data_IF_216250223998
#
_entry.id   IF_216250223998
#
_cell.length_a   1.000
_cell.length_b   1.000
_cell.length_c   1.000
_cell.angle_alpha   90.00
_cell.angle_beta   90.00
_cell.angle_gamma   90.00
#
_symmetry.space_group_name_H-M   'P 1'
#
loop_
_entity.id
_entity.type
_entity.pdbx_description
1 polymer ?
#
# COMPACT_ATOMS: atom_id res chain seq x y z
N UNK A 1 -7.99 0.61 -7.42
CA UNK A 1 -7.01 -0.22 -6.78
C UNK A 1 -8.20 -1.31 -6.15
N UNK A 2 -9.29 -1.18 -6.08
CA UNK A 2 -10.47 -2.13 -5.04
C UNK A 2 -10.87 -3.14 -6.48
N UNK A 3 -10.78 -2.41 -7.66
CA UNK A 3 -11.72 -2.93 -8.64
C UNK A 3 -10.68 -4.07 -9.05
N UNK A 4 -9.61 -4.25 -8.91
CA UNK A 4 -8.82 -5.57 -9.05
C UNK A 4 -9.02 -7.08 -8.59
N UNK A 5 -9.03 -7.36 -7.41
CA UNK A 5 -9.09 -7.90 -6.64
C UNK A 5 -10.73 -8.42 -6.92
N UNK A 6 -11.48 -7.54 -6.76
CA UNK A 6 -12.88 -7.95 -7.23
C UNK A 6 -13.67 -8.74 -8.65
N UNK A 7 -13.09 -7.82 -9.50
CA UNK A 7 -13.40 -7.93 -10.92
C UNK A 7 -12.66 -8.73 -12.15
N UNK A 8 -10.82 -8.69 -11.07
CA UNK A 8 -9.74 -9.48 -11.91
C UNK A 8 -10.20 -10.47 -11.70
N UNK A 9 -10.51 -11.27 -11.41
CA UNK A 9 -11.02 -12.96 -10.29
C UNK A 9 -11.94 -13.74 -11.63
N UNK A 10 -12.91 -13.06 -11.17
CA UNK A 10 -14.58 -13.29 -11.90
C UNK A 10 -13.93 -12.90 -13.20
N UNK A 11 -13.14 -11.77 -14.01
CA UNK A 11 -12.76 -11.80 -15.29
C UNK A 11 -11.73 -13.51 -15.91
N UNK A 12 -11.27 -13.50 -15.23
CA UNK A 12 -10.04 -14.44 -15.37
C UNK A 12 -10.65 -16.12 -15.59
N UNK A 13 -11.57 -16.14 -14.63
CA UNK A 13 -12.56 -17.18 -14.54
C UNK A 13 -13.12 -17.19 -15.91
N UNK A 14 -14.43 -16.24 -16.40
CA UNK A 14 -14.90 -16.16 -17.49
C UNK A 14 -14.16 -16.32 -18.23
N UNK A 15 -12.60 -16.02 -18.65
CA UNK A 15 -12.19 -15.77 -19.88
C UNK A 15 -11.48 -17.38 -19.83
N UNK A 16 -11.33 -18.28 -18.82
CA UNK A 16 -10.41 -19.28 -18.92
C UNK A 16 -11.36 -20.44 -18.76
N UNK A 17 -12.29 -20.31 -18.28
CA UNK A 17 -12.99 -21.63 -18.07
C UNK A 17 -13.17 -22.57 -16.68
N UNK A 18 -11.96 -21.73 -15.85
CA UNK A 18 -11.60 -22.46 -14.78
C UNK A 18 -11.19 -21.36 -13.97
N UNK A 19 -12.12 -22.06 -12.21
CA UNK A 19 -11.72 -21.01 -11.42
C UNK A 19 -10.35 -21.34 -10.86
N UNK A 20 -9.74 -22.05 -10.74
CA UNK A 20 -7.89 -22.22 -10.57
C UNK A 20 -7.05 -20.96 -10.88
N UNK A 21 -7.98 -20.64 -11.68
CA UNK A 21 -7.05 -19.76 -12.42
C UNK A 21 -7.14 -18.24 -11.61
N UNK A 22 -8.46 -18.22 -10.64
CA UNK A 22 -8.90 -16.97 -10.02
C UNK A 22 -7.71 -15.55 -9.50
N UNK A 23 -6.46 -16.61 -9.11
CA UNK A 23 -5.13 -15.61 -8.53
C UNK A 23 -4.43 -14.96 -9.48
N UNK A 24 -4.42 -15.39 -10.98
CA UNK A 24 -3.37 -15.22 -12.12
C UNK A 24 -3.69 -13.06 -12.13
N UNK A 25 -5.09 -12.64 -12.16
CA UNK A 25 -5.04 -11.60 -12.43
C UNK A 25 -4.36 -10.30 -10.88
N UNK A 26 -4.38 -10.99 -9.87
CA UNK A 26 -3.51 -9.95 -8.49
C UNK A 26 -2.31 -10.31 -8.69
N UNK A 27 -1.61 -11.71 -9.26
CA UNK A 27 -0.50 -12.33 -8.97
C UNK A 27 0.06 -11.16 -10.68
N UNK A 28 -0.15 -11.21 -11.61
CA UNK A 28 0.20 -10.45 -12.77
C UNK A 28 0.49 -8.86 -12.08
N UNK A 29 -0.69 -8.67 -11.56
CA UNK A 29 -0.54 -6.83 -11.03
C UNK A 29 0.17 -6.56 -9.84
N UNK A 30 0.50 -7.73 -8.98
CA UNK A 30 1.62 -7.64 -8.33
C UNK A 30 2.94 -7.96 -9.19
N UNK A 31 3.44 -8.69 -9.37
CA UNK A 31 4.47 -8.91 -10.69
C UNK A 31 4.80 -7.17 -11.43
N UNK A 32 4.08 -7.13 -12.06
CA UNK A 32 4.03 -5.41 -12.61
C UNK A 32 4.78 -4.23 -11.36
N UNK A 33 3.82 -4.38 -10.50
CA UNK A 33 4.39 -3.22 -9.30
C UNK A 33 5.66 -3.34 -8.66
N UNK A 34 6.21 -4.96 -8.14
CA UNK A 34 7.42 -5.58 -8.15
C UNK A 34 8.32 -4.76 -9.23
N UNK A 35 8.39 -5.20 -10.83
CA UNK A 35 8.99 -4.04 -11.58
C UNK A 35 9.17 -2.99 -11.88
N UNK A 36 7.90 -2.47 -11.49
CA UNK A 36 7.70 -0.99 -11.98
C UNK A 36 8.20 0.56 -10.76
N UNK A 37 8.41 -0.44 -9.20
CA UNK A 37 8.73 0.57 -8.36
C UNK A 37 9.98 0.88 -8.36
N UNK A 38 10.77 0.57 -8.96
CA UNK A 38 12.55 1.01 -8.81
C UNK A 38 12.99 1.96 -9.78
N UNK A 39 12.09 1.56 -10.86
CA UNK A 39 12.13 2.43 -11.98
C UNK A 39 11.22 3.75 -11.91
N UNK A 40 10.09 3.56 -11.59
CA UNK A 40 9.46 4.93 -11.37
C UNK A 40 9.92 5.76 -10.36
N UNK A 41 10.17 5.30 -9.01
CA UNK A 41 11.66 6.02 -8.18
C UNK A 41 11.72 6.80 -8.55
N UNK A 42 13.39 6.11 -9.90
CA UNK A 42 14.78 7.24 -10.34
C UNK A 42 13.50 7.67 -11.07
N UNK A 43 12.73 7.67 -12.08
CA UNK A 43 12.37 8.74 -13.25
C UNK A 43 11.73 9.89 -12.32
N UNK A 44 11.01 9.64 -10.94
CA UNK A 44 10.54 10.59 -10.33
C UNK A 44 11.56 11.85 -9.58
N UNK A 45 12.59 10.93 -9.50
CA UNK A 45 14.31 12.09 -8.93
C UNK A 45 14.80 12.48 -9.75
N UNK A 46 14.54 11.81 -11.07
CA UNK A 46 15.14 12.77 -12.11
C UNK A 46 14.38 13.98 -13.07
N UNK A 47 13.22 14.04 -13.13
CA UNK A 47 11.66 14.60 -13.67
C UNK A 47 10.89 15.08 -12.43
N UNK A 48 10.91 14.92 -11.77
CA UNK A 48 10.07 15.34 -10.64
C UNK A 48 8.90 14.68 -10.56
N UNK A 49 8.44 14.94 -9.00
CA UNK A 49 6.96 14.20 -9.08
C UNK A 49 5.92 13.83 -9.44
N UNK A 50 5.54 15.11 -10.06
CA UNK A 50 4.17 15.27 -11.09
C UNK A 50 4.60 13.95 -12.27
N UNK A 51 5.70 13.72 -12.90
CA UNK A 51 6.03 13.26 -13.80
C UNK A 51 5.97 11.78 -13.26
N UNK A 52 5.92 11.33 -12.51
CA UNK A 52 5.48 9.63 -11.59
C UNK A 52 4.36 9.57 -11.39
N UNK A 53 3.88 10.93 -10.93
CA UNK A 53 2.25 10.98 -10.96
C UNK A 53 1.87 10.62 -12.51
N UNK A 54 1.96 11.70 -13.40
CA UNK A 54 1.65 11.40 -14.76
C UNK A 54 1.38 10.11 -15.51
N UNK A 55 2.88 9.70 -15.22
CA UNK A 55 3.04 8.19 -15.74
C UNK A 55 2.17 6.98 -15.02
N UNK A 56 1.94 7.29 -14.00
CA UNK A 56 0.96 6.21 -12.99
C UNK A 56 -0.31 6.45 -13.42
N UNK A 57 -1.12 7.33 -13.96
CA UNK A 57 -2.70 8.15 -14.42
C UNK A 57 -2.65 7.64 -15.93
N UNK A 58 -1.48 7.84 -16.50
CA UNK A 58 -1.54 7.10 -18.13
C UNK A 58 -1.51 5.56 -18.10
N UNK A 59 -0.65 4.91 -17.57
CA UNK A 59 -0.35 3.33 -17.63
C UNK A 59 -2.14 3.02 -16.99
N UNK A 60 -2.51 3.42 -16.03
CA UNK A 60 -4.15 3.28 -15.54
C UNK A 60 -5.05 3.50 -16.23
N UNK A 61 -4.79 4.52 -17.20
CA UNK A 61 -6.05 4.86 -17.92
C UNK A 61 -6.12 3.76 -19.50
N UNK A 62 -4.51 3.71 -19.49
CA UNK A 62 -4.33 2.80 -20.45
C UNK A 62 -4.67 1.09 -20.38
N UNK A 63 -3.87 0.76 -19.23
CA UNK A 63 -4.54 -0.14 -19.00
C UNK A 63 -5.84 -0.88 -18.30
N UNK A 64 -6.76 0.03 -17.87
CA UNK A 64 -7.97 -0.42 -17.52
C UNK A 64 -9.01 -0.05 -19.45
N UNK A 65 -8.62 0.23 -20.37
CA UNK A 65 -8.87 0.28 -21.24
C UNK A 65 -8.67 -1.02 -22.33
N UNK A 66 -7.50 -1.19 -21.99
CA UNK A 66 -7.02 -2.63 -22.46
C UNK A 66 -7.87 -3.88 -22.18
N UNK A 67 -7.91 -4.07 -20.41
CA UNK A 67 -8.94 -4.76 -19.98
C UNK A 67 -10.24 -4.79 -20.23
N UNK A 68 -10.70 -3.68 -20.48
CA UNK A 68 -12.15 -3.39 -20.27
C UNK A 68 -12.38 -4.34 -22.18
N UNK A 69 -11.32 -3.98 -23.15
CA UNK A 69 -11.78 -4.33 -24.59
C UNK A 69 -10.85 -5.55 -24.39
N UNK A 70 -10.10 -6.60 -23.68
CA UNK A 70 -10.32 -8.09 -23.78
C UNK A 70 -11.36 -8.78 -23.23
N UNK A 71 -12.27 -7.79 -21.94
CA UNK A 71 -13.26 -8.40 -21.70
C UNK A 71 -14.27 -8.85 -23.09
N UNK A 72 -14.05 -7.61 -23.83
CA UNK A 72 -15.63 -7.73 -24.89
C UNK A 72 -14.93 -8.60 -25.91
N UNK A 73 -13.66 -8.65 -26.42
CA UNK A 73 -12.80 -9.84 -27.75
C UNK A 73 -13.00 -10.78 -26.59
N UNK A 74 -13.29 -11.47 -25.35
CA UNK A 74 -12.45 -12.96 -24.98
C UNK A 74 -11.50 -13.36 -24.92
N UNK A 75 -10.73 -12.40 -25.08
CA UNK A 75 -8.51 -12.72 -25.12
C UNK A 75 -8.33 -12.32 -23.86
N UNK A 76 -8.16 -13.63 -23.24
CA UNK A 76 -6.91 -13.43 -21.85
C UNK A 76 -5.47 -13.11 -22.52
N UNK A 77 -4.81 -13.56 -23.88
CA UNK A 77 -3.64 -12.64 -23.60
C UNK A 77 -3.91 -10.79 -23.86
N UNK A 78 -4.88 -10.52 -24.67
CA UNK A 78 -4.76 -8.79 -23.98
C UNK A 78 -5.25 -8.76 -22.76
N UNK A 79 -6.09 -9.23 -21.65
CA UNK A 79 -6.29 -9.36 -20.62
C UNK A 79 -4.69 -8.81 -19.85
N UNK A 80 -4.03 -10.16 -19.86
CA UNK A 80 -2.39 -10.20 -19.40
C UNK A 80 -1.86 -9.39 -19.55
N UNK A 81 -1.73 -8.67 -21.20
CA UNK A 81 -1.53 -7.13 -21.46
C UNK A 81 -1.68 -5.70 -20.23
N UNK A 82 -2.97 -6.01 -20.65
CA UNK A 82 -4.04 -5.03 -19.98
C UNK A 82 -3.79 -4.93 -18.52
N UNK A 83 -3.40 -6.31 -17.68
CA UNK A 83 -3.11 -6.26 -16.47
C UNK A 83 -2.09 -5.80 -15.84
N UNK A 84 -0.79 -6.18 -16.94
CA UNK A 84 0.75 -5.81 -16.48
C UNK A 84 0.73 -4.10 -16.45
N UNK A 85 0.00 -3.46 -17.80
CA UNK A 85 -0.10 -1.64 -17.82
C UNK A 85 -0.61 -1.16 -16.70
N UNK A 86 -1.51 -1.37 -15.99
CA UNK A 86 -2.60 -1.10 -14.96
C UNK A 86 -1.56 -1.04 -13.57
N UNK A 87 -1.45 -2.49 -13.56
CA UNK A 87 -0.50 -2.79 -12.35
C UNK A 87 0.62 -1.61 -12.10
N UNK A 88 1.56 -1.32 -13.37
CA UNK A 88 2.37 -0.37 -13.64
C UNK A 88 2.00 0.43 -13.22
N UNK A 89 0.37 1.33 -13.71
CA UNK A 89 0.47 2.31 -13.39
C UNK A 89 -0.07 2.42 -12.02
N UNK A 90 -0.29 1.46 -11.13
CA UNK A 90 -0.52 1.50 -9.84
C UNK A 90 0.66 1.84 -9.16
N UNK A 91 1.29 0.87 -9.01
CA UNK A 91 2.79 1.31 -8.99
C UNK A 91 3.39 2.32 -9.14
N UNK A 92 3.46 2.87 -10.30
CA UNK A 92 3.41 4.17 -10.05
C UNK A 92 3.06 5.93 -9.52
N UNK A 93 2.14 5.39 -9.12
CA UNK A 93 0.88 6.12 -7.93
C UNK A 93 1.09 6.10 -6.82
N UNK A 94 1.70 5.31 -6.38
CA UNK A 94 2.63 4.93 -5.01
C UNK A 94 3.84 5.58 -4.58
N UNK A 95 3.90 6.17 -5.78
CA UNK A 95 5.32 7.37 -5.52
C UNK A 95 4.50 8.77 -5.05
N UNK A 96 3.09 9.15 -5.17
CA UNK A 96 2.17 9.74 -4.35
C UNK A 96 3.15 10.05 -2.83
N UNK A 97 3.30 8.97 -2.29
CA UNK A 97 4.43 9.29 -0.64
C UNK A 97 5.25 9.97 -0.35
N UNK A 98 6.17 9.83 -1.46
CA UNK A 98 7.17 10.27 -1.89
C UNK A 98 6.98 11.78 -1.90
N UNK A 99 5.51 12.03 -3.17
CA UNK A 99 5.53 13.65 -3.15
C UNK A 99 4.53 14.28 -2.03
N UNK A 100 4.15 13.97 -1.44
CA UNK A 100 3.40 14.06 0.15
C UNK A 100 4.28 14.49 1.22
N UNK A 101 5.64 13.58 1.32
CA UNK A 101 6.61 13.86 2.57
C UNK A 101 7.64 14.74 2.02
N UNK A 102 7.57 14.95 0.64
CA UNK A 102 8.31 16.42 -0.18
C UNK A 102 7.64 17.47 0.57
N UNK A 103 6.35 17.98 0.32
CA UNK A 103 5.60 18.93 0.78
C UNK A 103 5.40 19.18 2.07
N UNK A 104 6.02 18.24 3.13
CA UNK A 104 6.28 18.85 4.25
C UNK A 104 7.70 19.06 4.77
N UNK A 105 7.50 19.57 6.26
CA UNK A 105 8.78 19.53 7.03
C UNK A 105 9.13 18.03 7.26
N UNK A 106 10.33 18.27 8.09
CA UNK A 106 10.66 16.81 8.27
C UNK A 106 9.71 16.45 9.73
N UNK A 107 9.58 17.42 10.64
CA UNK A 107 8.13 17.34 12.06
C UNK A 107 6.93 16.82 11.78
N UNK A 108 6.31 16.96 10.33
CA UNK A 108 4.94 16.79 9.71
C UNK A 108 5.13 15.81 8.23
N UNK A 109 5.56 15.06 7.93
CA UNK A 109 6.32 14.07 6.76
C UNK A 109 4.87 12.71 7.13
N UNK A 110 4.95 12.22 8.38
CA UNK A 110 4.16 11.35 8.51
C UNK A 110 2.65 11.26 8.57
N UNK A 111 2.50 12.73 9.02
CA UNK A 111 0.75 13.42 8.54
C UNK A 111 1.01 13.48 7.03
N UNK A 112 1.57 14.28 6.37
CA UNK A 112 1.82 13.92 4.44
C UNK A 112 1.73 12.84 3.77
N UNK A 113 2.40 11.97 4.56
CA UNK A 113 2.13 10.30 3.81
C UNK A 113 0.65 9.51 4.42
N UNK A 114 0.51 9.89 5.94
CA UNK A 114 -0.84 9.38 6.16
C UNK A 114 -1.77 9.91 5.33
N UNK A 115 -1.84 11.38 5.07
CA UNK A 115 -2.88 11.56 4.47
C UNK A 115 -3.64 11.33 2.79
N UNK A 116 -2.26 10.89 2.39
CA UNK A 116 -2.34 9.73 1.52
C UNK A 116 -2.92 8.55 1.51
N UNK A 117 -2.47 7.94 2.68
CA UNK A 117 -2.92 6.80 2.64
C UNK A 117 -4.49 6.65 3.15
N UNK A 118 -4.81 7.74 3.79
CA UNK A 118 -6.41 7.98 4.55
C UNK A 118 -6.86 8.24 3.20
N UNK A 119 -6.89 8.85 1.98
CA UNK A 119 -7.32 9.06 0.71
C UNK A 119 -7.74 7.79 -0.11
N UNK A 120 -7.02 6.60 0.49
CA UNK A 120 -7.42 5.29 0.05
C UNK A 120 -8.91 4.60 0.49
N UNK A 121 -9.60 5.51 1.83
CA UNK A 121 -10.93 5.20 2.08
C UNK A 121 -12.00 5.71 0.90
N UNK A 122 -11.60 6.74 0.53
CA UNK A 122 -12.36 7.19 -0.73
C UNK A 122 -12.68 6.59 -1.74
N UNK A 123 -11.28 6.14 -2.03
CA UNK A 123 -11.09 5.50 -3.67
C UNK A 123 -11.97 3.60 -3.25
N UNK A 124 -12.12 3.23 -2.14
CA UNK A 124 -12.83 1.92 -1.56
C UNK A 124 -14.50 2.18 -1.02
N UNK A 125 -14.86 3.46 -1.08
CA UNK A 125 -16.38 3.90 -1.26
C UNK A 125 -16.80 4.03 -2.64
N UNK A 126 -15.94 5.17 -3.42
CA UNK A 126 -16.21 5.06 -5.09
C UNK A 126 -16.13 3.58 -5.57
N UNK A 127 -15.58 2.69 -5.33
CA UNK A 127 -15.43 1.11 -6.70
C UNK A 127 -16.94 0.35 -6.19
N UNK A 128 -17.46 0.59 -5.50
CA UNK A 128 -19.28 -0.30 -5.56
C UNK A 128 -19.89 0.29 -6.17
N UNK A 129 -19.73 1.72 -6.00
CA UNK A 129 -20.53 2.60 -6.70
C UNK A 129 -20.45 2.73 -8.61
N UNK A 130 -19.17 2.35 -8.90
CA UNK A 130 -18.91 2.51 -10.09
C UNK A 130 -19.15 1.45 -10.99
N UNK A 131 -19.42 0.18 -10.04
CA UNK A 131 -19.73 -1.13 -10.35
C UNK A 131 -21.15 -1.22 -10.62
N UNK A 132 -21.59 -0.90 -9.65
CA UNK A 132 -23.49 -0.38 -9.61
C UNK A 132 -23.93 0.20 -10.32
N UNK A 133 -23.24 1.23 -11.09
CA UNK A 133 -23.06 1.66 -12.35
C UNK A 133 -22.74 1.39 -13.81
N UNK A 134 -21.84 0.64 -13.81
CA UNK A 134 -21.48 -0.56 -15.03
C UNK A 134 -22.26 -1.83 -15.01
N UNK A 135 -22.97 -2.13 -13.92
CA UNK A 135 -24.52 -3.15 -14.06
C UNK A 135 -25.41 -2.15 -14.47
N UNK A 136 -25.85 -1.81 -14.25
CA UNK A 136 -27.43 -0.67 -14.72
C UNK A 136 -27.00 -0.25 -16.22
N UNK A 137 -25.76 0.21 -16.63
CA UNK A 137 -25.74 0.57 -17.77
C UNK A 137 -25.58 -0.59 -18.66
N UNK A 138 -24.74 -1.43 -18.41
CA UNK A 138 -24.54 -2.72 -18.62
C UNK A 138 -25.84 -3.70 -19.86
N UNK A 139 -27.12 -3.46 -18.89
CA UNK A 139 -28.05 -3.91 -19.08
C UNK A 139 -28.55 -3.22 -19.96
N UNK A 140 -28.94 -1.48 -20.04
CA UNK A 140 -29.17 -1.06 -20.57
C UNK A 140 -28.60 -1.27 -22.18
N UNK A 141 -27.36 -1.04 -22.37
CA UNK A 141 -26.62 -1.14 -23.42
C UNK A 141 -26.39 -2.42 -24.33
N UNK A 142 -26.76 -3.56 -23.25
CA UNK A 142 -26.40 -4.70 -23.67
C UNK A 142 -24.62 -5.16 -23.73
N UNK A 143 -23.90 -4.67 -23.00
CA UNK A 143 -22.90 -4.60 -22.91
C UNK A 143 -22.22 -5.71 -21.67
N UNK A 144 -21.44 -6.33 -21.85
CA UNK A 144 -20.53 -6.87 -20.69
C UNK A 144 -20.43 -6.13 -19.56
N UNK A 145 -20.85 -6.46 -18.09
CA UNK A 145 -21.03 -5.34 -16.96
C UNK A 145 -19.37 -5.02 -16.53
N UNK A 146 -18.72 -6.14 -16.60
CA UNK A 146 -17.28 -6.33 -16.40
C UNK A 146 -16.43 -5.52 -17.25
N UNK A 147 -16.57 -5.67 -18.27
CA UNK A 147 -16.14 -4.80 -19.38
C UNK A 147 -16.13 -3.35 -19.54
N UNK A 148 -17.36 -2.92 -18.69
CA UNK A 148 -18.45 -1.47 -18.86
C UNK A 148 -18.09 -1.16 -17.75
N UNK A 149 -17.91 -1.52 -16.33
CA UNK A 149 -16.55 -1.32 -15.41
C UNK A 149 -14.96 -1.05 -15.08
N UNK A 150 -14.79 -1.61 -16.68
CA UNK A 150 -13.32 -1.16 -16.78
C UNK A 150 -13.17 -0.03 -18.02
N UNK A 151 -14.10 0.40 -18.51
CA UNK A 151 -14.20 1.10 -19.05
C UNK A 151 -14.62 2.28 -18.92
N UNK A 152 -15.49 2.53 -18.06
CA UNK A 152 -15.94 3.53 -16.76
C UNK A 152 -14.31 3.99 -16.38
N UNK A 153 -13.55 3.63 -16.03
CA UNK A 153 -12.56 4.00 -15.04
C UNK A 153 -11.56 5.38 -15.96
N UNK A 154 -11.88 5.32 -17.10
CA UNK A 154 -11.40 6.97 -17.33
C UNK A 154 -12.20 7.84 -16.70
N UNK A 155 -13.39 8.10 -16.59
CA UNK A 155 -14.22 8.93 -15.54
C UNK A 155 -13.43 9.23 -14.45
N UNK A 156 -12.87 8.50 -13.44
CA UNK A 156 -12.42 8.56 -12.66
C UNK A 156 -11.11 9.20 -12.78
N UNK A 157 -10.31 8.92 -13.53
CA UNK A 157 -8.86 9.07 -13.69
C UNK A 157 -8.91 10.48 -14.79
N UNK A 158 -9.32 11.01 -15.61
CA UNK A 158 -9.51 12.14 -15.97
C UNK A 158 -9.22 13.07 -15.30
N UNK A 159 -10.23 13.27 -14.53
CA UNK A 159 -9.84 14.62 -12.74
C UNK A 159 -8.71 14.81 -12.47
N UNK A 160 -8.11 13.58 -12.37
CA UNK A 160 -6.97 13.13 -11.55
C UNK A 160 -5.69 14.31 -12.22
N UNK A 161 -5.99 13.84 -13.41
CA UNK A 161 -4.64 14.70 -14.54
C UNK A 161 -4.73 16.54 -13.80
N UNK A 162 -6.24 16.90 -14.10
CA UNK A 162 -6.63 18.50 -13.58
C UNK A 162 -6.19 18.67 -12.04
N UNK A 163 -6.07 17.92 -11.20
CA UNK A 163 -6.10 17.63 -10.07
C UNK A 163 -4.10 17.92 -10.23
N UNK A 164 -3.31 16.80 -10.79
CA UNK A 164 -1.71 16.70 -10.44
C UNK A 164 -1.39 18.07 -11.49
N UNK A 165 -1.74 18.69 -12.68
CA UNK A 165 -1.80 19.86 -12.86
C UNK A 165 -1.78 21.29 -12.08
N UNK A 166 -2.79 20.96 -10.89
CA UNK A 166 -2.84 21.96 -9.90
C UNK A 166 -1.75 22.39 -9.04
N UNK A 167 -1.25 21.08 -8.56
CA UNK A 167 -0.02 21.16 -7.57
C UNK A 167 0.90 21.93 -8.21
N UNK A 168 1.30 23.32 -7.81
CA UNK A 168 2.29 23.81 -8.10
C UNK A 168 2.79 24.26 -6.59
N UNK A 169 4.61 24.62 -6.59
CA UNK A 169 5.73 24.18 -7.71
C UNK A 169 5.32 22.77 -7.49
N UNK A 170 6.42 21.77 -8.29
CA UNK A 170 6.32 20.27 -7.99
C UNK A 170 7.00 19.94 -6.77
N UNK A 171 6.54 19.05 -6.06
CA UNK A 171 6.77 18.27 -4.31
C UNK A 171 8.64 18.55 -4.29
N UNK A 172 9.18 18.05 -5.31
CA UNK A 172 10.45 17.96 -5.76
C UNK A 172 11.41 19.50 -5.04
N UNK A 173 10.40 20.24 -5.78
CA UNK A 173 10.72 21.88 -5.39
C UNK A 173 11.09 22.36 -4.12
N UNK A 174 9.84 21.90 -3.74
CA UNK A 174 9.55 22.43 -2.00
C UNK A 174 10.41 21.81 -1.34
N UNK A 175 10.68 20.16 -1.38
CA UNK A 175 11.54 19.57 -0.87
C UNK A 175 12.70 20.02 -1.07
N UNK A 176 13.77 20.50 -1.89
CA UNK A 176 14.78 21.35 -1.76
C UNK A 176 14.93 22.45 -1.74
N UNK A 177 13.83 23.64 -1.55
CA UNK A 177 13.85 24.43 -1.43
C UNK A 177 12.79 25.08 0.16
N UNK A 178 13.38 24.29 1.19
CA UNK A 178 12.27 23.49 2.19
C UNK A 178 11.99 24.96 2.86
N UNK A 179 13.21 25.95 3.23
CA UNK A 179 13.81 26.90 3.93
C UNK A 179 12.58 28.12 3.50
N UNK A 180 12.57 28.12 2.31
CA UNK A 180 11.54 29.35 1.56
C UNK A 180 10.04 29.30 1.81
N UNK A 181 9.87 27.88 1.57
CA UNK A 181 8.01 27.63 2.07
C UNK A 181 7.82 27.63 3.49
N UNK A 182 8.55 26.68 4.18
CA UNK A 182 8.55 26.69 5.46
C UNK A 182 9.24 27.48 6.23
N UNK A 183 9.87 28.59 6.43
CA UNK A 183 10.51 29.90 6.90
C UNK A 183 10.75 29.55 8.67
N UNK A 184 9.88 29.58 9.33
CA UNK A 184 9.22 29.46 10.48
C UNK A 184 9.83 28.20 11.04
N UNK A 185 10.21 26.38 10.17
CA UNK A 185 10.71 25.57 10.63
C UNK A 185 12.16 25.96 10.28
N UNK A 186 12.86 26.57 9.58
CA UNK A 186 14.44 26.63 9.13
C UNK A 186 14.89 27.68 10.39
N UNK A 187 14.35 28.52 10.89
CA UNK A 187 14.75 29.64 11.77
C UNK A 187 14.86 28.36 13.00
N UNK A 188 13.80 27.43 13.56
CA UNK A 188 13.95 26.36 14.70
C UNK A 188 14.71 25.50 14.50
N UNK A 189 15.46 25.32 13.25
CA UNK A 189 15.86 24.38 12.99
C UNK A 189 17.91 24.61 12.59
N UNK A 190 17.87 25.97 12.58
CA UNK A 190 19.29 26.88 12.27
C UNK A 190 19.23 26.80 13.82
N UNK A 191 18.75 26.55 14.89
CA UNK A 191 19.40 26.82 16.27
C UNK A 191 20.04 25.58 17.16
N UNK A 192 19.35 24.59 16.00
CA UNK A 192 19.77 23.07 16.85
C UNK A 192 20.81 22.25 16.54
N UNK A 193 21.83 21.62 17.14
CA UNK A 193 22.80 20.90 17.16
C UNK A 193 22.03 20.06 16.65
N UNK A 194 22.34 19.68 15.01
CA UNK A 194 22.16 17.97 14.57
C UNK A 194 23.16 16.88 14.29
N UNK A 195 22.84 16.36 15.42
CA UNK A 195 23.74 15.31 15.65
C UNK A 195 24.07 14.47 14.29
N UNK A 196 25.03 14.85 13.54
CA UNK A 196 25.44 13.94 12.14
C UNK A 196 24.91 12.32 12.15
N UNK A 197 24.18 12.15 11.83
CA UNK A 197 24.48 10.50 11.96
C UNK A 197 25.64 9.92 10.86
N UNK A 198 26.29 9.01 11.48
CA UNK A 198 27.36 8.44 10.79
C UNK A 198 26.47 7.51 9.78
N UNK A 199 27.33 7.19 8.60
CA UNK A 199 26.83 6.79 7.16
C UNK A 199 26.23 5.13 7.74
N UNK A 200 27.22 4.67 8.80
CA UNK A 200 26.41 3.71 8.78
C UNK A 200 25.75 3.43 10.00
N UNK A 201 24.77 4.56 10.93
CA UNK A 201 23.98 4.43 11.30
C UNK A 201 22.60 4.69 10.49
N UNK A 202 22.92 5.97 9.57
CA UNK A 202 21.98 5.64 8.41
C UNK A 202 21.58 4.42 7.94
N UNK A 203 22.57 3.51 7.40
CA UNK A 203 22.80 2.20 6.66
C UNK A 203 21.14 1.63 7.66
N UNK A 204 21.72 1.92 8.92
CA UNK A 204 21.47 0.74 9.89
C UNK A 204 19.80 0.87 10.04
N UNK A 205 19.65 2.61 9.89
CA UNK A 205 18.34 2.84 9.97
C UNK A 205 17.13 2.73 9.02
N UNK A 206 17.86 2.44 8.07
CA UNK A 206 17.17 2.50 6.66
C UNK A 206 17.00 0.84 6.29
N UNK A 207 18.07 0.23 6.62
CA UNK A 207 17.46 -1.28 6.53
C UNK A 207 16.57 -1.54 7.83
N UNK A 208 16.27 -1.37 8.52
CA UNK A 208 15.27 -1.50 9.65
C UNK A 208 13.74 -0.93 9.43
N UNK A 209 14.17 -0.27 9.08
CA UNK A 209 12.65 0.61 8.29
C UNK A 209 12.03 -0.39 6.72
N UNK A 210 13.05 -0.61 6.44
CA UNK A 210 12.50 -1.31 4.84
C UNK A 210 12.66 -2.73 5.27
N UNK A 211 12.93 -3.19 6.46
CA UNK A 211 12.72 -4.61 6.76
C UNK A 211 11.29 -5.00 7.60
N UNK A 212 10.59 -3.91 8.31
CA UNK A 212 9.94 -3.60 9.08
C UNK A 212 8.60 -3.19 7.68
N UNK A 213 8.99 -2.48 7.24
CA UNK A 213 7.57 -2.22 6.03
C UNK A 213 7.71 -3.76 5.30
N UNK A 214 8.38 -4.56 4.72
CA UNK A 214 8.71 -5.49 4.11
C UNK A 214 7.83 -6.77 4.87
N UNK A 215 8.15 -6.92 6.18
CA UNK A 215 7.61 -7.99 6.67
C UNK A 215 6.00 -7.84 7.21
N UNK A 216 5.87 -6.44 7.82
CA UNK A 216 4.33 -6.15 7.84
C UNK A 216 3.53 -5.93 6.76
N UNK A 217 3.84 -6.04 5.74
CA UNK A 217 3.02 -6.06 3.91
C UNK A 217 3.09 -7.53 3.49
N UNK A 218 4.06 -8.43 4.01
CA UNK A 218 3.73 -9.23 3.41
C UNK A 218 3.19 -10.08 4.51
N UNK A 219 3.02 -9.89 6.00
CA UNK A 219 2.08 -10.56 6.92
C UNK A 219 0.59 -10.04 6.23
N UNK A 220 0.73 -8.48 6.63
CA UNK A 220 -0.89 -8.30 6.23
C UNK A 220 -1.55 -8.93 4.71
N UNK A 221 -1.12 -9.05 3.52
CA UNK A 221 -1.12 -9.65 2.58
C UNK A 221 -1.85 -11.15 2.63
N UNK A 222 -0.52 -11.80 3.75
CA UNK A 222 -1.00 -12.93 3.79
C UNK A 222 -2.33 -13.27 4.75
N UNK A 223 -2.34 -12.85 5.85
CA UNK A 223 -3.33 -12.78 6.77
C UNK A 223 -4.53 -12.29 6.10
N UNK A 224 -4.60 -11.08 5.37
CA UNK A 224 -5.67 -10.97 4.46
C UNK A 224 -6.43 -12.20 3.60
N UNK A 225 -5.66 -12.94 2.87
CA UNK A 225 -5.54 -13.64 1.47
C UNK A 225 -6.53 -14.88 2.70
N UNK A 226 -5.85 -15.44 3.77
CA UNK A 226 -6.36 -16.65 4.49
C UNK A 226 -7.29 -16.69 5.34
N UNK A 227 -7.88 -15.12 5.40
CA UNK A 227 -8.81 -15.25 6.68
C UNK A 227 -10.12 -15.19 5.68
N UNK A 228 -10.21 -15.18 4.35
CA UNK A 228 -11.85 -15.05 3.65
C UNK A 228 -11.62 -16.76 3.74
N UNK A 229 -10.98 -17.34 3.32
CA UNK A 229 -11.25 -18.73 3.19
C UNK A 229 -11.22 -19.04 4.67
N UNK A 230 -10.32 -18.83 5.84
CA UNK A 230 -10.29 -19.26 7.19
C UNK A 230 -12.34 -19.14 7.41
N UNK A 231 -13.31 -17.94 7.51
CA UNK A 231 -14.11 -17.44 7.56
C UNK A 231 -15.42 -18.56 6.69
N UNK A 232 -14.28 -18.73 5.47
CA UNK A 232 -15.62 -19.51 4.79
C UNK A 232 -15.45 -21.08 4.94
N UNK A 233 -14.27 -21.46 6.05
CA UNK A 233 -14.63 -22.78 6.35
C UNK A 233 -15.27 -22.80 7.43
N UNK A 234 -15.61 -21.53 8.28
CA UNK A 234 -16.55 -21.71 9.70
C UNK A 234 -18.42 -21.43 8.96
N UNK A 235 -18.29 -21.70 7.82
CA UNK A 235 -19.63 -21.21 6.92
C UNK A 235 -20.18 -19.97 7.51
N UNK A 236 -19.18 -19.02 7.47
CA UNK A 236 -19.82 -17.73 7.42
C UNK A 236 -20.35 -16.78 6.29
N UNK A 237 -21.15 -16.66 6.11
CA UNK A 237 -22.18 -15.46 4.76
C UNK A 237 -20.82 -14.97 4.19
N UNK A 238 -21.30 -14.57 2.60
CA UNK A 238 -20.65 -13.72 2.33
C UNK A 238 -20.21 -12.21 2.93
N UNK A 239 -21.43 -11.46 3.03
CA UNK A 239 -21.89 -10.52 3.87
C UNK A 239 -21.23 -10.07 5.34
N UNK A 240 -20.98 -11.26 6.00
CA UNK A 240 -19.76 -11.51 7.44
C UNK A 240 -18.63 -11.60 6.76
N UNK A 241 -17.83 -12.02 5.30
CA UNK A 241 -16.64 -12.43 5.04
C UNK A 241 -16.15 -10.84 4.65
N UNK A 242 -17.22 -9.98 3.96
CA UNK A 242 -16.89 -8.35 3.43
C UNK A 242 -17.15 -8.05 4.48
N UNK A 243 -17.39 -7.90 5.17
CA UNK A 243 -17.57 -7.06 6.58
C UNK A 243 -16.28 -7.43 7.35
N UNK A 244 -15.84 -8.21 7.60
CA UNK A 244 -14.57 -8.99 8.05
C UNK A 244 -13.31 -7.70 7.63
N UNK A 245 -13.47 -8.56 5.80
CA UNK A 245 -12.65 -7.97 5.16
C UNK A 245 -12.55 -5.96 4.90
N UNK A 246 -13.71 -5.33 4.92
CA UNK A 246 -14.13 -4.04 5.55
C UNK A 246 -13.51 -2.91 6.69
N UNK A 247 -13.72 -3.99 7.49
CA UNK A 247 -13.09 -4.06 9.09
C UNK A 247 -11.52 -3.24 8.71
N UNK A 248 -10.73 -4.62 8.34
CA UNK A 248 -9.42 -4.71 8.11
C UNK A 248 -9.07 -3.43 7.38
N UNK A 249 -9.74 -3.26 6.42
CA UNK A 249 -9.27 -2.10 5.53
C UNK A 249 -9.49 -0.43 5.81
N UNK A 250 -10.22 -0.56 7.16
CA UNK A 250 -10.24 0.41 7.99
C UNK A 250 -9.54 0.84 9.37
N UNK A 251 -8.86 -0.62 9.52
CA UNK A 251 -7.80 -0.21 10.63
C UNK A 251 -6.61 0.19 9.54
N UNK A 252 -6.46 -0.52 8.40
CA UNK A 252 -5.78 0.10 7.65
C UNK A 252 -5.64 1.36 7.25
N UNK A 253 -6.91 2.31 7.36
CA UNK A 253 -6.22 3.71 6.20
C UNK A 253 -7.39 4.66 6.93
N UNK A 254 -7.93 4.36 8.05
CA UNK A 254 -9.07 5.34 9.02
C UNK A 254 -8.05 6.20 10.10
N UNK A 255 -7.30 5.41 10.38
CA UNK A 255 -6.43 5.51 11.26
C UNK A 255 -5.07 6.34 11.42
N UNK A 256 -4.71 6.12 9.57
CA UNK A 256 -3.80 6.51 9.45
C UNK A 256 -3.36 7.92 9.54
N UNK A 257 -4.19 8.92 9.76
CA UNK A 257 -4.05 10.24 9.33
C UNK A 257 -3.32 10.48 11.31
N UNK A 258 -4.29 9.71 12.56
CA UNK A 258 -3.83 10.18 13.86
C UNK A 258 -2.43 9.59 14.12
N UNK A 259 -2.63 8.09 13.06
CA UNK A 259 -0.93 7.37 13.41
C UNK A 259 0.16 8.23 12.93
N UNK A 260 -0.06 8.83 11.57
CA UNK A 260 1.11 10.04 11.36
C UNK A 260 1.31 10.99 11.92
N UNK A 261 0.18 11.54 12.98
CA UNK A 261 0.64 12.45 13.92
C UNK A 261 1.43 12.20 14.67
N UNK A 262 1.00 11.06 15.13
CA UNK A 262 1.66 10.82 16.46
C UNK A 262 3.29 10.16 16.11
N UNK A 263 3.55 9.45 15.46
CA UNK A 263 4.56 9.37 14.47
C UNK A 263 5.53 10.76 14.32
N UNK A 264 5.09 11.84 14.21
CA UNK A 264 5.40 13.29 13.81
C UNK A 264 5.74 14.05 15.55
N UNK A 265 4.86 13.10 16.63
CA UNK A 265 5.07 13.68 18.13
C UNK A 265 6.05 13.10 18.85
N UNK A 266 6.30 11.75 18.59
CA UNK A 266 6.72 11.16 19.58
C UNK A 266 8.17 10.57 18.88
N UNK A 267 8.23 9.82 17.45
CA UNK A 267 9.38 9.75 16.50
C UNK A 267 8.18 8.54 15.96
N UNK A 268 9.47 8.11 14.71
CA UNK A 268 8.65 7.21 13.77
C UNK A 268 9.29 5.92 14.52
N UNK A 269 10.32 5.49 15.22
CA UNK A 269 10.80 4.59 15.96
C UNK A 269 9.69 3.59 16.75
N UNK A 270 8.80 4.49 17.96
CA UNK A 270 7.94 4.09 18.52
C UNK A 270 6.98 3.56 17.89
N UNK A 271 6.30 4.28 17.04
CA UNK A 271 5.12 3.96 16.15
C UNK A 271 5.34 2.63 15.28
N UNK A 272 6.85 2.66 14.70
CA UNK A 272 6.76 1.74 13.54
C UNK A 272 6.72 0.02 14.80
N UNK A 273 7.34 0.48 16.00
CA UNK A 273 7.67 -1.00 17.26
C UNK A 273 6.52 -1.46 17.71
N UNK A 274 5.48 0.13 17.61
CA UNK A 274 4.13 -0.47 18.49
C UNK A 274 3.01 -0.85 16.95
N UNK A 275 3.52 -0.46 16.03
CA UNK A 275 2.58 -0.85 15.13
C UNK A 275 3.07 -2.79 14.42
N UNK A 276 4.55 -3.30 14.59
CA UNK A 276 4.42 -4.06 14.72
C UNK A 276 3.90 -5.13 15.34
N UNK A 277 4.08 -4.64 16.65
CA UNK A 277 3.56 -5.51 18.27
C UNK A 277 2.22 -5.55 17.67
N UNK A 278 1.50 -4.63 17.08
CA UNK A 278 0.08 -4.78 17.10
C UNK A 278 -0.13 -5.80 15.79
N UNK A 279 0.54 -5.48 15.14
CA UNK A 279 -0.02 -6.52 13.90
C UNK A 279 0.16 -8.06 14.46
N UNK A 280 1.77 -8.18 15.07
CA UNK A 280 1.72 -9.67 15.59
C UNK A 280 1.01 -10.28 16.48
N UNK A 281 0.57 -8.80 17.65
CA UNK A 281 -0.95 -9.71 18.27
C UNK A 281 -2.08 -9.85 17.57
N UNK A 282 -2.85 -9.05 16.41
CA UNK A 282 -3.40 -9.77 15.47
C UNK A 282 -3.55 -10.94 15.21
N UNK A 283 -2.39 -11.14 14.65
CA UNK A 283 -1.85 -12.59 13.73
C UNK A 283 -2.24 -13.41 14.99
N UNK A 284 -0.98 -13.52 16.32
CA UNK A 284 -1.43 -14.28 17.14
C UNK A 284 -2.80 -14.84 17.84
N UNK A 285 -3.64 -13.29 17.74
CA UNK A 285 -5.50 -13.46 18.06
C UNK A 285 -6.19 -14.35 17.26
N UNK A 286 -5.57 -14.26 15.37
CA UNK A 286 -6.06 -15.90 14.81
C UNK A 286 -5.64 -17.16 15.44
N UNK A 287 -4.33 -17.14 15.08
CA UNK A 287 -3.60 -18.39 15.70
C UNK A 287 -4.23 -19.25 16.82
N UNK A 288 -4.75 -18.19 17.73
CA UNK A 288 -5.02 -18.39 19.29
C UNK A 288 -6.75 -18.99 19.03
N UNK A 289 -7.32 -18.13 18.50
CA UNK A 289 -9.38 -18.36 18.20
C UNK A 289 -9.71 -19.14 16.90
N UNK A 290 -11.07 -19.41 17.08
CA UNK A 290 -11.89 -20.47 15.78
C UNK A 290 -12.94 -19.37 16.26
N UNK A 291 -13.16 -18.65 16.46
CA UNK A 291 -14.59 -17.67 16.24
C UNK A 291 -14.49 -16.34 15.30
N UNK A 292 -15.46 -16.26 14.44
CA UNK A 292 -15.43 -15.12 13.59
C UNK A 292 -15.23 -14.03 13.88
N UNK A 293 -15.68 -13.30 15.16
CA UNK A 293 -15.39 -11.95 16.14
C UNK A 293 -13.81 -12.37 16.22
N UNK A 294 -13.10 -13.17 16.52
CA UNK A 294 -11.67 -13.75 16.84
C UNK A 294 -10.62 -13.45 15.79
N UNK A 295 -11.20 -13.95 14.64
CA UNK A 295 -10.28 -14.03 13.59
C UNK A 295 -10.86 -12.18 13.16
N UNK A 296 -11.73 -11.86 13.08
CA UNK A 296 -12.29 -10.56 12.25
C UNK A 296 -11.62 -9.17 13.32
N UNK A 297 -11.80 -9.28 14.71
CA UNK A 297 -10.69 -8.91 15.57
C UNK A 297 -9.22 -9.03 15.10
N UNK A 298 -8.92 -9.93 15.44
CA UNK A 298 -7.41 -10.32 14.80
C UNK A 298 -7.21 -9.69 13.36
N UNK A 299 -7.51 -9.71 12.65
CA UNK A 299 -7.45 -9.22 11.08
C UNK A 299 -7.71 -7.65 10.63
N UNK A 300 -8.90 -7.04 11.60
CA UNK A 300 -8.46 -5.85 12.00
C UNK A 300 -7.03 -5.13 12.92
N UNK A 301 -6.66 -5.77 13.86
CA UNK A 301 -5.58 -5.65 14.33
C UNK A 301 -3.82 -5.56 13.63
N UNK A 302 -4.10 -6.27 12.42
CA UNK A 302 -3.47 -7.02 11.72
C UNK A 302 -3.15 -5.45 10.67
N UNK A 303 -4.86 -4.63 10.45
CA UNK A 303 -4.65 -3.74 9.22
C UNK A 303 -4.00 -2.37 10.37
N UNK A 304 -4.24 -2.72 11.54
CA UNK A 304 -3.93 -1.22 12.58
C UNK A 304 -2.57 -1.04 12.08
N UNK A 305 -1.51 -2.38 12.81
CA UNK A 305 -0.46 -2.37 12.99
C UNK A 305 0.18 -2.20 11.71
N UNK A 306 -0.04 -2.48 10.71
CA UNK A 306 0.33 -1.80 9.03
C UNK A 306 -0.04 -0.57 9.01
N UNK A 307 -0.76 0.60 9.52
CA UNK A 307 -0.80 1.48 9.26
C UNK A 307 0.74 2.08 9.72
N UNK A 308 0.63 1.83 11.27
CA UNK A 308 1.40 2.21 12.12
C UNK A 308 3.18 1.96 11.91
N UNK A 309 3.14 0.50 11.30
CA UNK A 309 4.67 0.16 10.61
C UNK A 309 5.12 0.61 9.80
N UNK A 310 3.98 0.61 8.48
CA UNK A 310 3.90 0.56 7.27
C UNK A 310 4.43 2.07 7.01
N UNK A 311 3.63 2.55 7.62
CA UNK A 311 3.65 4.26 7.02
C UNK A 311 4.91 5.15 8.17
N UNK A 312 4.93 4.75 9.26
CA UNK A 312 5.85 5.08 9.92
C UNK A 312 7.47 4.65 9.09
N UNK A 313 7.62 2.92 8.70
CA UNK A 313 8.53 3.30 8.07
C UNK A 313 8.87 3.62 6.42
N UNK A 314 7.68 4.23 5.68
CA UNK A 314 7.63 5.17 4.86
C UNK A 314 8.35 6.02 4.90
N UNK A 315 7.34 7.20 6.20
CA UNK A 315 8.51 8.25 6.49
C UNK A 315 9.72 8.08 7.35
N UNK A 316 9.86 6.91 8.01
CA UNK A 316 11.89 7.14 8.42
C UNK A 316 12.56 7.11 7.17
N UNK A 317 12.51 6.38 6.20
CA UNK A 317 13.32 6.15 5.23
C UNK A 317 13.34 7.50 4.37
N UNK A 318 12.10 7.83 4.15
CA UNK A 318 12.01 9.54 3.63
C UNK A 318 12.98 10.70 4.56
N UNK A 319 12.79 10.38 5.76
CA UNK A 319 13.93 11.43 6.71
C UNK A 319 15.18 10.99 6.65
N UNK A 320 15.66 10.08 6.38
CA UNK A 320 17.10 9.71 6.69
C UNK A 320 17.58 9.58 4.97
N UNK A 321 16.47 10.14 4.22
CA UNK A 321 17.13 10.56 2.39
C UNK A 321 16.90 11.43 1.58
N UNK A 322 18.46 11.83 0.98
CA UNK A 322 18.59 13.08 0.87
C UNK A 322 16.90 13.24 -0.38
N UNK A 323 16.27 14.77 -0.55
CA UNK A 323 15.28 14.52 -1.36
C UNK A 323 15.76 14.27 -3.12
N UNK A 324 16.56 14.71 -3.71
CA UNK A 324 17.33 13.84 -4.66
C UNK A 324 17.23 12.30 -4.93
N UNK A 325 16.79 11.61 -4.05
CA UNK A 325 17.03 10.11 -3.71
C UNK A 325 15.74 9.75 -3.16
N UNK A 326 14.52 10.26 -2.99
CA UNK A 326 13.80 9.69 -2.15
C UNK A 326 13.25 8.85 -3.34
N UNK A 327 12.26 8.57 -3.88
CA UNK A 327 12.11 8.26 -5.19
C UNK A 327 12.64 6.67 -5.01
N UNK A 328 13.65 6.82 -5.59
CA UNK A 328 14.56 5.76 -5.87
C UNK A 328 14.17 4.80 -4.14
N UNK A 329 14.87 5.51 -3.14
CA UNK A 329 14.79 5.12 -1.72
C UNK A 329 13.12 4.03 -1.19
N UNK A 330 12.29 4.74 -1.89
CA UNK A 330 10.71 4.39 -1.69
C UNK A 330 10.62 3.56 -3.06
N UNK A 331 11.18 3.51 -4.00
CA UNK A 331 11.13 2.64 -4.70
C UNK A 331 11.27 0.66 -4.49
N UNK A 332 12.74 1.05 -3.54
CA UNK A 332 13.23 -0.21 -3.15
C UNK A 332 12.71 -0.28 -2.33
N UNK A 333 12.14 -0.12 -0.85
CA UNK A 333 11.16 -0.36 -0.04
C UNK A 333 9.64 -1.31 -0.91
N UNK A 334 9.66 -0.01 -1.84
CA UNK A 334 7.56 -0.90 -2.51
C UNK A 334 8.07 -1.80 -3.26
N UNK A 335 9.63 -2.36 -3.96
CA UNK A 335 10.24 -3.68 -4.43
C UNK A 335 9.52 -4.55 -3.28
N UNK A 336 10.44 -4.78 -1.98
CA UNK A 336 10.74 -5.50 -1.25
C UNK A 336 9.06 -6.06 -0.67
N UNK A 337 8.30 -4.74 -0.42
CA UNK A 337 7.34 -4.95 -0.28
C UNK A 337 5.85 -5.28 -0.96
N UNK A 338 5.71 -5.39 -2.18
CA UNK A 338 5.27 -5.74 -2.97
C UNK A 338 5.88 -7.79 -3.56
N UNK A 339 7.29 -7.80 -3.27
CA UNK A 339 7.69 -9.16 -3.56
C UNK A 339 7.56 -9.98 -2.38
N UNK A 340 7.26 -9.39 -1.09
CA UNK A 340 7.15 -9.83 0.21
C UNK A 340 5.65 -10.70 0.09
N UNK A 341 4.43 -9.05 -0.33
CA UNK A 341 3.20 -9.79 -0.67
C UNK A 341 2.72 -10.30 -1.33
N UNK A 342 3.40 -11.10 -2.44
CA UNK A 342 3.35 -11.80 -3.08
C UNK A 342 3.81 -13.07 -3.33
N UNK A 343 4.98 -13.04 -2.03
CA UNK A 343 5.48 -14.65 -1.95
C UNK A 343 4.85 -15.34 -0.53
N UNK A 344 4.66 -14.28 0.57
CA UNK A 344 4.03 -15.02 2.02
C UNK A 344 2.67 -15.26 1.98
N UNK A 345 1.21 -14.97 0.71
CA UNK A 345 0.43 -15.46 0.89
C UNK A 345 0.85 -17.11 0.24
N UNK A 346 1.87 -17.39 -0.89
CA UNK A 346 1.97 -18.49 -1.06
C UNK A 346 2.41 -19.65 -0.02
N UNK A 347 3.51 -18.79 0.40
CA UNK A 347 3.74 -20.13 1.94
C UNK A 347 2.18 -19.97 3.04
N UNK A 348 1.85 -18.88 3.20
CA UNK A 348 0.41 -18.92 3.97
C UNK A 348 -0.54 -20.18 3.68
N UNK A 349 -1.07 -20.22 2.07
CA UNK A 349 -1.80 -21.20 1.91
C UNK A 349 -0.90 -22.46 1.72
N UNK A 350 0.07 -22.80 1.74
CA UNK A 350 1.04 -23.86 1.97
C UNK A 350 1.32 -24.60 3.30
N UNK A 351 1.36 -23.41 4.85
CA UNK A 351 0.91 -23.58 6.38
C UNK A 351 -0.27 -23.94 6.55
N UNK A 352 -1.54 -23.43 6.01
CA UNK A 352 -2.85 -23.85 6.18
C UNK A 352 -3.12 -25.32 5.67
N UNK A 353 -2.76 -25.75 4.17
CA UNK A 353 -2.81 -26.53 3.80
C UNK A 353 -2.18 -28.08 4.50
N UNK A 354 -0.75 -27.84 4.87
CA UNK A 354 -0.20 -28.75 5.60
C UNK A 354 -0.39 -28.45 7.28
N UNK A 355 -1.05 -28.16 7.70
CA UNK A 355 -0.97 -27.80 9.84
C UNK A 355 -2.70 -27.19 9.34
N UNK A 356 -3.01 -26.18 9.64
CA UNK A 356 -4.20 -25.24 9.73
C UNK A 356 -3.97 -23.86 9.98
N UNK A 357 -5.16 -22.67 10.55
CA UNK A 357 -5.45 -21.71 10.60
C UNK A 357 -4.43 -21.32 11.77
N UNK A 358 -4.69 -21.62 12.85
CA UNK A 358 -3.71 -22.07 13.98
C UNK A 358 -2.28 -21.51 13.69
N UNK A 359 -1.78 -22.10 13.14
CA UNK A 359 -0.42 -22.48 12.90
C UNK A 359 0.46 -20.99 11.70
N UNK A 360 -0.80 -20.79 11.14
CA UNK A 360 -0.59 -19.73 10.15
C UNK A 360 -0.52 -18.52 11.25
N UNK A 361 -1.51 -17.90 11.72
CA UNK A 361 -1.62 -17.17 13.06
C UNK A 361 -0.34 -17.07 13.98
N UNK A 362 0.37 -18.11 14.03
CA UNK A 362 1.63 -18.08 14.78
C UNK A 362 2.99 -18.08 14.26
N UNK A 363 2.91 -18.66 12.85
CA UNK A 363 4.16 -18.10 12.03
C UNK A 363 4.09 -16.34 11.86
N UNK A 364 2.50 -15.77 11.21
CA UNK A 364 2.73 -14.15 11.16
C UNK A 364 2.91 -13.66 12.49
N UNK A 365 2.79 -14.17 13.68
CA UNK A 365 3.03 -13.67 15.17
C UNK A 365 4.75 -13.46 14.97
N UNK A 366 5.13 -14.60 14.37
CA UNK A 366 6.57 -14.76 14.31
C UNK A 366 7.23 -13.81 13.36
N UNK A 367 6.86 -13.46 11.94
CA UNK A 367 7.42 -12.67 11.41
C UNK A 367 7.54 -11.30 11.62
N UNK A 368 7.28 -10.97 12.80
CA UNK A 368 7.39 -9.64 12.91
C UNK A 368 8.48 -9.30 14.10
N UNK A 369 8.96 -10.32 14.90
CA UNK A 369 9.86 -10.86 15.91
C UNK A 369 11.29 -10.37 15.39
N UNK A 370 11.74 -10.62 14.69
CA UNK A 370 12.83 -10.11 13.52
C UNK A 370 13.02 -8.49 13.21
N UNK A 371 11.69 -7.93 12.64
CA UNK A 371 12.16 -6.29 12.57
C UNK A 371 11.94 -5.48 14.15
N UNK A 372 11.25 -6.17 14.71
CA UNK A 372 10.76 -5.72 16.36
C UNK A 372 12.59 -5.62 16.94
N UNK A 373 12.89 -6.52 16.92
CA UNK A 373 13.98 -6.96 17.13
C UNK A 373 15.61 -5.80 16.65
N UNK A 374 15.72 -5.71 15.68
CA UNK A 374 16.28 -4.92 14.22
C UNK A 374 15.88 -3.49 14.70
N UNK A 375 14.67 -2.94 15.02
CA UNK A 375 13.94 -1.51 14.79
C UNK A 375 14.86 -1.39 16.32
N UNK A 376 14.72 -2.16 17.17
CA UNK A 376 15.22 -2.18 18.58
C UNK A 376 16.23 -1.74 19.15
N UNK A 377 17.13 -1.87 18.31
CA UNK A 377 18.84 -1.09 18.13
C UNK A 377 19.10 0.03 17.66
N UNK A 378 18.18 0.11 16.68
CA UNK A 378 18.44 1.75 15.93
C UNK A 378 18.14 2.65 16.92
N UNK A 379 19.35 3.58 16.69
CA UNK A 379 18.68 5.04 17.54
C UNK A 379 18.51 5.77 16.15
N UNK A 380 17.24 6.47 16.64
CA UNK A 380 16.39 7.28 16.26
C UNK A 380 16.44 8.94 16.77
N UNK A 381 16.97 9.94 16.10
CA UNK A 381 16.78 10.97 16.18
C UNK A 381 15.46 11.52 16.57
N UNK A 382 14.78 12.05 17.56
CA UNK A 382 13.47 12.51 17.62
C UNK A 382 13.17 13.72 16.34
N UNK A 383 12.12 14.15 15.72
CA UNK A 383 11.80 15.18 15.07
C UNK A 383 12.05 16.28 15.70
N UNK A 384 12.27 16.35 16.92
CA UNK A 384 12.19 17.79 17.43
C UNK A 384 14.05 17.85 18.07
N UNK A 385 14.76 17.36 17.53
CA UNK A 385 16.01 17.27 17.41
C UNK A 385 16.34 17.54 16.01
N UNK A 386 15.97 18.21 15.03
CA UNK A 386 15.92 18.76 14.01
C UNK A 386 15.44 19.83 14.63
N UNK A 387 15.62 19.98 15.73
CA UNK A 387 15.41 21.75 16.41
C UNK A 387 16.69 22.50 15.75
#
# INVERSE_FOLDING_TARGET
>A
MQLVPTLGAIQVVTLLGNAAFAGVATSIMAFSRVMTAYFVGRLTDQHGRKAGMYLGLWLSLVGALVIGMATLLGSFALFCVGALIFGSGVGAVQQMRVAAADMYPPSRRGEGISLVAMGSLFGSGISPLLVSLAERLGKLLGINEIALAWLLVPVLVLPCFLLVKSIRPDPKQIALEMEKYYPVWALDSAGSNSVELDRGDLLRVRIAAILSAVTVQGQMVMMMAMTALALKALDCSLSQISFSVALHAMGMFAFSWPIGRLADRIGRKPVILAGLVVAGSGALLVGLGDGYWVITTGTFLVGLGWSGAFLGSNTMVTDVTPPTKRGQAIGVLELWSNAAGMTLPILGGLIVEGFDLHMLGFFGALLVLIPIFVMAQVREQRPGNYR
#
